data_IF_266076981707
#
_entry.id   IF_266076981707
#
_cell.length_a   1.000
_cell.length_b   1.000
_cell.length_c   1.000
_cell.angle_alpha   90.00
_cell.angle_beta   90.00
_cell.angle_gamma   90.00
#
_symmetry.space_group_name_H-M   'P 1'
#
loop_
_entity.id
_entity.type
_entity.pdbx_description
1 polymer ?
#
# COMPACT_ATOMS: atom_id res chain seq x y z
N UNK A 1 -29.45 13.62 4.02
CA UNK A 1 -28.24 12.15 3.77
C UNK A 1 -27.95 11.76 2.12
N UNK A 2 -26.74 11.54 1.84
CA UNK A 2 -26.17 10.86 0.72
C UNK A 2 -26.98 9.79 0.81
N UNK A 3 -27.19 9.45 -0.66
CA UNK A 3 -27.64 8.25 -1.32
C UNK A 3 -26.62 7.27 -1.23
N UNK A 4 -26.93 5.98 -1.37
CA UNK A 4 -26.48 4.76 -1.03
C UNK A 4 -25.17 4.72 -2.29
N UNK A 5 -26.16 4.85 -3.37
CA UNK A 5 -25.69 5.09 -4.64
C UNK A 5 -24.48 5.97 -5.11
N UNK A 6 -25.13 7.33 -4.50
CA UNK A 6 -23.79 8.57 -4.75
C UNK A 6 -22.53 8.04 -4.02
N UNK A 7 -23.21 7.34 -2.53
CA UNK A 7 -21.34 6.97 -1.63
C UNK A 7 -20.57 6.01 -2.25
N UNK A 8 -20.91 4.98 -2.98
CA UNK A 8 -20.63 4.03 -4.03
C UNK A 8 -20.01 4.67 -5.04
N UNK A 9 -20.43 5.34 -5.84
CA UNK A 9 -19.81 6.38 -7.15
C UNK A 9 -18.95 6.93 -6.69
N UNK A 10 -19.16 7.61 -5.39
CA UNK A 10 -18.02 8.27 -5.05
C UNK A 10 -16.84 7.23 -4.62
N UNK A 11 -16.84 6.08 -4.12
CA UNK A 11 -15.50 5.54 -3.50
C UNK A 11 -14.70 4.92 -4.99
N UNK A 12 -15.84 4.48 -6.10
CA UNK A 12 -15.53 4.29 -6.65
C UNK A 12 -14.32 5.18 -8.00
N UNK A 13 -14.91 6.88 -7.78
CA UNK A 13 -14.61 7.74 -8.48
C UNK A 13 -12.57 7.90 -7.86
N UNK A 14 -12.92 7.88 -6.39
CA UNK A 14 -11.50 7.82 -5.76
C UNK A 14 -10.78 6.46 -5.70
N UNK A 15 -10.86 5.72 -6.18
CA UNK A 15 -10.47 4.07 -6.92
C UNK A 15 -9.93 4.61 -7.69
N UNK A 16 -10.49 4.55 -8.86
CA UNK A 16 -9.80 4.91 -10.34
C UNK A 16 -8.69 6.08 -9.73
N UNK A 17 -9.11 7.22 -9.57
CA UNK A 17 -7.56 7.93 -9.25
C UNK A 17 -6.61 7.40 -8.70
N UNK A 18 -6.63 6.62 -7.18
CA UNK A 18 -5.92 5.84 -6.68
C UNK A 18 -4.97 4.85 -7.79
N UNK A 19 -5.66 4.48 -8.20
CA UNK A 19 -5.47 3.22 -9.47
C UNK A 19 -4.12 3.82 -10.47
N UNK A 20 -4.80 5.14 -10.45
CA UNK A 20 -4.16 5.92 -11.91
C UNK A 20 -2.72 6.18 -11.21
N UNK A 21 -2.58 6.86 -9.98
CA UNK A 21 -1.52 7.33 -9.24
C UNK A 21 -0.67 6.15 -8.71
N UNK A 22 -1.46 4.87 -8.47
CA UNK A 22 -0.39 3.43 -8.07
C UNK A 22 0.40 3.29 -9.51
N UNK A 23 -0.63 2.88 -10.59
CA UNK A 23 -0.06 2.87 -12.16
C UNK A 23 1.32 3.56 -12.28
N UNK A 24 1.08 4.75 -12.34
CA UNK A 24 2.13 5.91 -12.83
C UNK A 24 3.44 6.36 -11.86
N UNK A 25 3.34 5.62 -10.44
CA UNK A 25 4.50 6.46 -9.68
C UNK A 25 4.81 4.77 -8.90
N UNK A 26 4.80 3.55 -8.68
CA UNK A 26 4.78 2.81 -7.64
C UNK A 26 4.38 1.17 -8.58
N UNK A 27 4.14 0.80 -9.56
CA UNK A 27 3.86 -0.74 -10.24
C UNK A 27 4.75 -0.57 -11.03
N UNK A 28 5.35 -1.71 -11.17
CA UNK A 28 6.59 -1.80 -11.67
C UNK A 28 7.87 -1.46 -11.39
N UNK A 29 8.20 -1.49 -10.78
CA UNK A 29 9.11 -0.32 -9.77
C UNK A 29 9.53 -1.06 -8.60
N UNK A 30 11.06 -1.08 -8.04
CA UNK A 30 11.22 -1.74 -6.78
C UNK A 30 11.60 -0.47 -6.04
N UNK A 31 11.82 -0.22 -5.03
CA UNK A 31 12.01 0.81 -4.09
C UNK A 31 12.55 0.25 -2.78
N UNK A 32 14.30 0.64 -2.46
CA UNK A 32 15.48 -0.20 -1.59
C UNK A 32 15.26 1.03 -0.82
N UNK A 33 14.85 0.95 0.51
CA UNK A 33 14.87 1.94 1.97
C UNK A 33 16.04 1.01 2.55
N UNK A 34 17.19 1.97 2.71
CA UNK A 34 18.27 1.97 3.74
C UNK A 34 18.07 2.96 4.93
N UNK A 35 18.68 2.28 5.88
CA UNK A 35 18.25 2.99 7.43
C UNK A 35 19.55 2.50 8.49
N UNK A 36 19.99 3.52 8.90
CA UNK A 36 21.40 2.19 9.52
C UNK A 36 22.62 1.90 8.76
N UNK A 37 22.48 0.34 9.29
CA UNK A 37 23.53 -0.63 8.59
C UNK A 37 22.45 -1.62 7.64
N UNK A 38 21.08 -1.06 7.96
CA UNK A 38 20.30 -2.26 7.10
C UNK A 38 19.35 -1.41 6.07
N UNK A 39 19.03 -2.26 5.20
CA UNK A 39 17.89 -2.23 4.19
C UNK A 39 16.71 -3.36 4.13
N UNK A 40 16.24 -2.75 3.26
CA UNK A 40 14.61 -3.81 2.43
C UNK A 40 14.19 -3.10 1.47
N UNK A 41 13.68 -4.11 0.58
CA UNK A 41 13.20 -3.47 -1.27
C UNK A 41 11.88 -3.57 -0.87
N UNK A 42 10.98 -2.91 -1.59
CA UNK A 42 9.48 -3.43 -1.24
C UNK A 42 9.23 -2.95 -3.18
N UNK A 43 8.26 -3.63 -3.47
CA UNK A 43 7.20 -3.50 -4.69
C UNK A 43 5.62 -3.74 -4.67
N UNK A 44 5.28 -3.24 -5.47
CA UNK A 44 3.92 -2.53 -5.63
C UNK A 44 3.38 -3.60 -6.86
N UNK A 45 2.75 -4.96 -6.51
CA UNK A 45 1.87 -5.67 -7.44
C UNK A 45 0.55 -5.11 -7.79
N UNK A 46 0.10 -5.28 -9.04
CA UNK A 46 -0.91 -4.73 -8.92
C UNK A 46 -2.27 -6.01 -8.31
N UNK A 47 -2.03 -6.92 -8.09
CA UNK A 47 -2.98 -7.74 -7.43
C UNK A 47 -3.43 -6.93 -5.98
N UNK A 48 -2.21 -6.65 -5.21
CA UNK A 48 -2.02 -5.77 -3.93
C UNK A 48 -3.26 -4.93 -3.70
N UNK A 49 -3.48 -3.94 -5.18
CA UNK A 49 -4.09 -2.57 -5.08
C UNK A 49 -5.41 -2.84 -4.55
N UNK A 50 -6.18 -3.59 -4.35
CA UNK A 50 -7.20 -3.68 -3.97
C UNK A 50 -7.84 -3.66 -2.00
N UNK A 51 -6.50 -4.73 -2.03
CA UNK A 51 -6.32 -4.53 -0.06
C UNK A 51 -6.19 -3.40 0.50
N UNK A 52 -5.23 -2.65 -0.56
CA UNK A 52 -4.99 -0.91 0.02
C UNK A 52 -6.06 -0.18 0.23
N UNK A 53 -7.26 -0.69 -0.67
CA UNK A 53 -8.63 0.23 -0.83
C UNK A 53 -9.70 0.53 0.41
N UNK A 54 -9.45 -0.58 1.05
CA UNK A 54 -10.39 -0.92 2.29
C UNK A 54 -11.89 -1.33 1.83
N UNK A 55 -11.75 -1.87 0.36
CA UNK A 55 -13.43 -2.34 -0.10
C UNK A 55 -13.12 -4.04 -0.18
N UNK A 56 -14.03 -4.54 -0.50
CA UNK A 56 -14.58 -5.65 -1.28
C UNK A 56 -15.16 -5.86 -2.60
N UNK A 57 -14.67 -7.00 -3.29
CA UNK A 57 -15.37 -6.55 -4.40
C UNK A 57 -15.88 -8.30 -5.00
N UNK A 58 -16.82 -8.12 -5.84
CA UNK A 58 -17.16 -9.17 -6.52
C UNK A 58 -16.07 -10.07 -7.64
N UNK A 59 -15.40 -9.47 -8.04
CA UNK A 59 -14.22 -9.45 -8.69
C UNK A 59 -12.95 -9.92 -8.27
N UNK A 60 -11.79 -10.37 -8.82
CA UNK A 60 -10.64 -10.92 -8.64
C UNK A 60 -9.96 -9.25 -8.09
N UNK A 61 -8.55 -9.68 -7.45
CA UNK A 61 -7.77 -8.67 -7.23
C UNK A 61 -7.19 -7.76 -8.65
N UNK A 62 -6.34 -8.86 -9.34
CA UNK A 62 -6.32 -8.10 -10.40
C UNK A 62 -6.90 -7.76 -11.78
N UNK A 63 -8.24 -8.18 -11.37
CA UNK A 63 -9.27 -8.06 -12.47
C UNK A 63 -10.01 -6.54 -11.63
N UNK A 64 -10.11 -6.38 -10.50
CA UNK A 64 -10.62 -5.08 -10.02
C UNK A 64 -9.48 -3.97 -10.50
N UNK A 65 -7.85 -3.97 -10.05
CA UNK A 65 -7.16 -3.22 -10.63
C UNK A 65 -7.01 -3.35 -12.26
N UNK A 66 -7.45 -4.01 -13.27
CA UNK A 66 -7.11 -3.33 -14.11
C UNK A 66 -8.48 -2.74 -14.80
N UNK A 67 -9.49 -3.11 -13.82
CA UNK A 67 -10.59 -1.72 -14.41
C UNK A 67 -11.07 -0.82 -13.78
N UNK A 68 -10.18 -0.56 -12.77
CA UNK A 68 -10.22 0.89 -12.29
C UNK A 68 -9.31 1.61 -12.77
N UNK A 69 -8.01 1.03 -13.19
CA UNK A 69 -7.07 1.96 -14.14
C UNK A 69 -7.57 2.46 -15.93
N UNK A 70 -8.36 1.40 -16.27
CA UNK A 70 -9.06 1.36 -17.42
C UNK A 70 -10.27 2.86 -17.37
N UNK A 71 -10.85 3.02 -15.68
CA UNK A 71 -12.21 3.50 -16.02
C UNK A 71 -13.15 2.61 -15.97
N UNK A 72 -13.42 1.24 -15.89
CA UNK A 72 -14.39 0.57 -15.99
C UNK A 72 -14.59 -0.28 -15.00
N UNK A 73 -13.93 0.34 -13.94
CA UNK A 73 -14.84 -0.58 -12.62
C UNK A 73 -16.37 -0.10 -12.10
N UNK A 74 -17.15 -0.73 -12.05
CA UNK A 74 -18.08 -0.61 -11.81
C UNK A 74 -18.73 -0.38 -10.04
N UNK A 75 -19.40 0.42 -9.90
CA UNK A 75 -19.68 0.63 -8.31
C UNK A 75 -20.53 -0.73 -7.86
N UNK A 76 -21.37 -1.15 -8.88
CA UNK A 76 -22.02 -2.27 -8.20
C UNK A 76 -21.07 -3.86 -8.11
N UNK A 77 -19.58 -3.56 -8.31
CA UNK A 77 -18.59 -4.39 -8.34
C UNK A 77 -18.11 -4.59 -6.76
N UNK A 78 -18.43 -3.30 -6.18
CA UNK A 78 -17.53 -2.91 -5.18
C UNK A 78 -18.84 -3.10 -4.07
N UNK A 79 -18.24 -3.78 -2.32
CA UNK A 79 -19.35 -3.88 -1.74
C UNK A 79 -18.55 -3.96 -0.41
N UNK A 80 -19.09 -3.48 0.88
CA UNK A 80 -18.59 -3.34 2.24
C UNK A 80 -18.82 -4.68 2.71
N UNK A 81 -18.40 -4.92 3.91
CA UNK A 81 -18.49 -6.11 4.89
C UNK A 81 -17.71 -5.53 6.35
N UNK A 82 -18.27 -6.73 7.24
CA UNK A 82 -17.85 -6.29 8.20
C UNK A 82 -16.20 -6.17 8.98
N UNK A 83 -15.46 -6.35 7.71
CA UNK A 83 -13.80 -6.42 8.18
C UNK A 83 -13.47 -5.05 6.74
N UNK A 84 -14.07 -4.84 6.28
CA UNK A 84 -14.31 -3.93 4.43
C UNK A 84 -15.49 -2.93 5.07
N UNK A 85 -15.33 -1.85 5.81
CA UNK A 85 -16.31 -0.94 5.95
C UNK A 85 -16.44 0.01 5.16
N UNK A 86 -17.40 0.79 4.61
CA UNK A 86 -17.35 2.15 3.65
C UNK A 86 -16.49 3.10 4.56
N UNK A 87 -16.72 3.40 5.96
CA UNK A 87 -15.89 4.24 6.48
C UNK A 87 -14.39 3.97 6.61
N UNK A 88 -14.26 2.95 6.77
CA UNK A 88 -12.66 2.20 6.23
C UNK A 88 -12.35 2.72 5.10
N UNK A 89 -12.87 2.49 3.80
CA UNK A 89 -12.54 2.84 2.38
C UNK A 89 -12.27 3.97 2.46
N UNK A 90 -13.39 5.16 3.28
CA UNK A 90 -13.40 6.44 2.66
C UNK A 90 -12.22 6.59 3.75
N UNK A 91 -11.61 6.82 4.74
CA UNK A 91 -10.40 7.11 5.23
C UNK A 91 -9.14 6.59 4.12
N UNK A 92 -8.94 5.41 4.31
CA UNK A 92 -7.84 4.99 3.07
C UNK A 92 -7.51 5.31 2.08
N UNK A 93 -8.59 5.60 1.20
CA UNK A 93 -8.41 6.22 -0.27
C UNK A 93 -7.97 7.05 -0.79
N UNK A 94 -7.75 8.28 0.32
CA UNK A 94 -7.00 9.58 0.41
C UNK A 94 -5.64 9.47 0.53
N UNK A 95 -5.31 8.21 1.59
CA UNK A 95 -3.73 8.10 1.82
C UNK A 95 -3.62 7.13 0.75
N UNK A 96 -4.25 6.33 0.09
CA UNK A 96 -3.61 5.82 -1.05
C UNK A 96 -3.38 6.14 -2.21
N UNK A 97 -4.00 7.61 -2.60
CA UNK A 97 -3.54 8.30 -3.39
C UNK A 97 -2.16 9.19 -3.25
N UNK A 98 -2.19 9.14 -1.76
CA UNK A 98 -0.93 9.69 -1.32
C UNK A 98 0.17 8.52 -0.56
N UNK A 99 -0.13 7.90 -1.51
CA UNK A 99 1.15 6.51 -1.19
C UNK A 99 2.41 6.82 -1.66
N UNK A 100 2.45 7.08 -2.56
CA UNK A 100 4.44 7.58 -3.17
C UNK A 100 5.09 8.46 -2.63
N UNK A 101 3.80 8.95 -1.27
CA UNK A 101 5.05 10.32 -0.66
C UNK A 101 5.71 9.50 0.73
N UNK A 102 5.10 8.02 0.67
CA UNK A 102 6.11 6.94 1.12
C UNK A 102 7.44 6.25 0.87
N UNK A 103 7.55 6.83 -0.57
CA UNK A 103 8.57 6.52 -1.45
C UNK A 103 9.60 7.48 -1.76
N UNK A 104 9.36 9.03 -1.88
CA UNK A 104 10.26 10.11 -1.80
C UNK A 104 10.31 11.06 -1.02
N UNK A 105 9.56 10.96 0.25
CA UNK A 105 9.97 12.03 1.47
C UNK A 105 10.35 11.57 2.38
N UNK A 106 10.55 12.22 3.44
CA UNK A 106 11.21 11.43 5.30
C UNK A 106 9.76 10.58 5.30
N UNK A 107 10.42 9.40 5.71
CA UNK A 107 9.99 8.43 6.28
C UNK A 107 10.30 7.57 7.84
N UNK A 108 9.63 6.82 8.06
CA UNK A 108 10.63 5.92 9.57
C UNK A 108 9.84 4.38 9.04
N UNK A 109 10.76 3.58 8.79
CA UNK A 109 10.52 2.04 9.25
C UNK A 109 10.12 1.79 10.99
N UNK A 110 9.20 1.23 10.99
CA UNK A 110 8.67 0.35 11.96
C UNK A 110 8.74 -1.21 11.89
N UNK A 111 9.59 -1.98 12.94
CA UNK A 111 9.60 -3.07 12.94
C UNK A 111 8.74 -3.85 14.21
N UNK A 112 8.31 -4.86 13.88
CA UNK A 112 7.27 -5.57 14.66
C UNK A 112 6.24 -4.92 14.65
N UNK A 113 5.86 -4.18 13.48
CA UNK A 113 4.51 -3.31 13.23
C UNK A 113 3.10 -3.91 13.81
N UNK A 114 2.79 -3.36 14.98
CA UNK A 114 1.34 -4.28 15.48
C UNK A 114 0.11 -3.19 15.17
N UNK A 115 -0.55 -4.22 14.51
CA UNK A 115 -2.13 -4.17 14.44
C UNK A 115 -3.18 -4.84 15.35
N UNK A 116 -4.23 -4.06 15.43
CA UNK A 116 -5.37 -4.78 16.42
C UNK A 116 -5.53 -6.80 15.87
N UNK A 117 -5.00 -6.52 14.79
CA UNK A 117 -5.19 -8.21 14.34
C UNK A 117 -4.25 -9.60 14.21
N UNK A 118 -2.90 -8.08 13.82
CA UNK A 118 -1.85 -8.99 13.37
C UNK A 118 -0.87 -8.14 13.65
N UNK A 119 0.76 -8.82 13.71
CA UNK A 119 2.06 -8.25 13.33
C UNK A 119 2.71 -8.27 12.10
N UNK A 120 3.37 -6.82 11.56
CA UNK A 120 4.23 -7.24 10.40
C UNK A 120 4.97 -7.09 11.01
N UNK A 121 5.83 -7.75 10.04
CA UNK A 121 7.73 -7.78 10.67
C UNK A 121 8.29 -6.11 10.49
N UNK A 122 7.57 -5.92 9.26
CA UNK A 122 8.43 -4.33 9.17
C UNK A 122 6.49 -3.30 8.39
N UNK A 123 6.89 -2.09 9.07
CA UNK A 123 5.79 -0.99 8.13
C UNK A 123 6.71 0.33 7.80
N UNK A 124 6.07 0.74 7.35
CA UNK A 124 6.60 2.02 6.47
C UNK A 124 5.94 3.26 6.90
N UNK A 125 5.90 4.19 7.61
CA UNK A 125 5.29 5.44 8.04
C UNK A 125 5.66 6.71 7.51
N UNK A 126 5.07 8.08 7.23
CA UNK A 126 5.34 9.18 7.64
C UNK A 126 4.17 9.76 8.39
N UNK A 127 4.26 8.77 9.39
CA UNK A 127 2.83 9.32 10.60
C UNK A 127 1.59 9.71 10.43
N UNK A 128 1.31 10.07 9.18
CA UNK A 128 -0.38 9.99 8.67
C UNK A 128 -0.67 9.22 8.52
N UNK A 129 -0.45 8.50 7.93
CA UNK A 129 -0.14 6.89 7.58
C UNK A 129 0.66 5.46 7.61
N UNK A 130 0.28 4.57 7.43
CA UNK A 130 1.22 3.42 8.05
C UNK A 130 1.23 1.96 6.59
N UNK A 131 1.77 1.96 5.92
CA UNK A 131 1.91 -0.11 5.47
C UNK A 131 2.24 -0.44 5.83
N UNK A 132 1.45 -1.68 6.33
CA UNK A 132 2.18 -2.69 6.60
C UNK A 132 2.78 -3.89 5.51
N UNK A 133 3.91 -4.47 5.49
CA UNK A 133 4.45 -5.59 4.61
C UNK A 133 4.56 -6.68 5.22
N UNK A 134 4.56 -7.35 3.75
CA UNK A 134 4.80 -8.88 4.23
C UNK A 134 5.94 -9.57 3.37
N UNK A 135 6.38 -10.33 3.83
CA UNK A 135 7.52 -10.86 2.91
C UNK A 135 6.88 -11.81 1.58
N UNK A 136 7.12 -12.18 0.32
CA UNK A 136 6.88 -12.54 -0.78
C UNK A 136 7.17 -14.07 -0.80
N UNK A 137 5.95 -14.22 -0.31
CA UNK A 137 5.98 -16.11 0.04
C UNK A 137 4.85 -16.71 -1.09
N UNK A 138 5.25 -17.83 -1.40
CA UNK A 138 4.80 -19.09 -2.49
C UNK A 138 3.90 -19.31 -1.68
N UNK A 139 2.31 -20.17 -1.97
CA UNK A 139 1.69 -20.95 -1.43
C UNK A 139 1.85 -22.03 0.00
N UNK A 140 3.38 -22.35 -0.34
CA UNK A 140 3.96 -23.52 0.55
C UNK A 140 4.62 -22.57 1.65
N UNK A 141 4.67 -21.13 1.70
CA UNK A 141 5.37 -20.25 2.73
C UNK A 141 6.90 -19.95 3.06
N UNK A 142 7.40 -20.48 1.26
CA UNK A 142 9.01 -20.03 0.75
C UNK A 142 9.07 -18.69 0.16
N UNK A 143 9.70 -18.41 0.22
CA UNK A 143 10.20 -17.47 0.08
C UNK A 143 10.78 -17.42 -1.03
N UNK A 144 9.96 -16.74 -1.97
CA UNK A 144 10.22 -16.86 -3.88
C UNK A 144 11.55 -15.36 -3.42
N UNK A 145 11.47 -14.33 -3.36
CA UNK A 145 12.79 -13.87 -2.95
C UNK A 145 12.66 -12.81 -2.04
N UNK A 146 13.40 -11.73 -1.81
CA UNK A 146 13.76 -10.89 -0.41
C UNK A 146 13.32 -9.43 -0.65
N UNK A 147 11.93 -9.65 -1.48
CA UNK A 147 11.02 -8.48 -1.82
C UNK A 147 10.03 -8.35 -0.66
N UNK A 148 9.42 -7.04 -0.25
CA UNK A 148 8.77 -6.67 0.61
C UNK A 148 7.49 -7.05 0.20
N UNK A 149 5.44 -6.96 0.36
CA UNK A 149 4.51 -6.65 -0.49
C UNK A 149 4.20 -5.73 0.44
N UNK A 150 2.88 -4.51 -0.09
CA UNK A 150 2.37 -4.44 0.41
C UNK A 150 0.98 -4.86 0.95
N UNK A 151 0.87 -5.09 2.27
CA UNK A 151 -0.67 -6.04 2.71
C UNK A 151 -1.53 -5.18 3.77
N UNK A 152 -0.79 -3.79 3.94
CA UNK A 152 -2.60 -3.39 4.89
C UNK A 152 -1.80 -1.45 4.70
N UNK A 153 -2.99 -0.82 4.50
CA UNK A 153 -3.08 0.49 4.79
C UNK A 153 -3.56 1.15 5.79
N UNK A 154 -3.17 1.46 6.93
CA UNK A 154 -3.17 1.94 7.81
C UNK A 154 -3.79 3.08 8.23
N UNK A 155 -4.60 4.16 8.65
CA UNK A 155 -4.07 5.67 9.06
C UNK A 155 -4.94 6.00 10.30
N UNK A 156 -3.55 6.19 11.02
CA UNK A 156 -4.10 7.05 12.56
C UNK A 156 -4.11 5.65 13.18
N UNK A 157 -3.73 4.53 13.28
CA UNK A 157 -4.22 3.20 13.91
C UNK A 157 -2.99 3.34 14.98
N UNK A 158 -3.63 4.09 16.08
CA UNK A 158 -3.03 3.47 17.89
C UNK A 158 -2.02 2.59 17.84
N UNK A 159 -2.59 0.91 17.43
CA UNK A 159 -2.18 0.37 17.64
C UNK A 159 -0.48 -0.12 17.25
N UNK A 160 -0.07 1.03 16.35
CA UNK A 160 1.00 1.05 16.02
C UNK A 160 1.91 1.86 16.86
N UNK A 161 1.83 2.59 17.71
CA UNK A 161 2.44 3.43 18.84
C UNK A 161 3.26 2.50 19.63
N UNK A 162 2.14 0.90 19.88
CA UNK A 162 2.97 0.25 20.68
C UNK A 162 3.45 -1.13 19.92
N UNK A 163 4.57 -0.60 18.95
CA UNK A 163 4.99 -1.27 18.13
C UNK A 163 6.58 -1.43 18.63
N UNK A 164 7.41 -1.69 17.94
CA UNK A 164 9.23 -0.96 18.09
C UNK A 164 9.06 0.34 17.94
N UNK A 165 10.00 0.99 18.42
CA UNK A 165 10.88 2.31 17.99
C UNK A 165 10.62 2.73 16.74
N UNK A 166 10.45 3.70 15.55
CA UNK A 166 10.82 3.92 14.36
C UNK A 166 11.98 4.33 13.85
N UNK A 167 12.71 4.13 13.08
CA UNK A 167 14.12 4.51 12.54
C UNK A 167 14.11 5.24 11.47
N UNK A 168 14.83 6.40 11.29
CA UNK A 168 14.54 7.37 10.07
C UNK A 168 15.30 6.53 9.11
N UNK A 169 14.38 6.30 7.55
CA UNK A 169 14.92 5.85 6.27
C UNK A 169 16.34 7.26 6.12
N UNK A 170 17.18 6.49 5.86
CA UNK A 170 18.11 7.67 5.67
C UNK A 170 18.18 8.07 4.02
N UNK A 171 18.82 6.72 2.88
CA UNK A 171 17.88 6.59 1.74
C UNK A 171 16.69 5.37 1.02
N UNK A 172 16.19 6.41 -0.35
CA UNK A 172 15.20 5.46 -0.63
C UNK A 172 15.72 5.83 -2.63
N UNK A 173 16.26 4.47 -2.96
CA UNK A 173 16.46 4.74 -4.33
C UNK A 173 15.08 3.32 -5.13
N UNK A 174 15.35 4.14 -6.39
CA UNK A 174 14.05 3.32 -7.14
C UNK A 174 14.76 3.05 -8.90
N UNK A 175 13.88 1.59 -8.81
CA UNK A 175 14.66 0.82 -10.09
C UNK A 175 13.26 0.40 -11.08
N UNK A 176 13.45 0.12 -11.92
CA UNK A 176 12.48 -0.13 -12.97
C UNK A 176 12.71 -1.68 -12.47
N UNK A 177 11.74 -2.94 -12.29
CA UNK A 177 11.65 -3.84 -11.50
C UNK A 177 12.76 -5.30 -12.62
N UNK A 178 12.53 -4.68 -13.97
CA UNK A 178 13.09 -5.56 -15.24
C UNK A 178 14.35 -5.31 -14.89
N UNK A 179 15.42 -4.34 -14.32
CA UNK A 179 16.60 -3.81 -14.44
C UNK A 179 17.15 -4.19 -12.87
N UNK A 180 18.78 -4.68 -13.25
CA UNK A 180 19.60 -5.11 -11.63
C UNK A 180 19.77 -3.63 -10.90
N UNK A 181 19.92 -2.83 -11.84
CA UNK A 181 20.92 -1.50 -10.89
C UNK A 181 20.27 -0.60 -10.57
N UNK A 182 19.93 0.58 -9.52
CA UNK A 182 19.53 1.21 -8.92
C UNK A 182 20.05 2.49 -9.38
N UNK A 183 18.97 3.16 -10.13
CA UNK A 183 19.42 4.61 -11.17
C UNK A 183 18.86 5.67 -10.48
N UNK A 184 18.26 5.85 -9.31
CA UNK A 184 17.67 7.14 -9.33
C UNK A 184 17.30 6.78 -7.82
N UNK A 185 18.07 8.04 -7.25
CA UNK A 185 17.87 8.25 -5.77
C UNK A 185 16.57 9.34 -5.46
N UNK A 186 15.55 8.60 -4.87
CA UNK A 186 14.26 9.40 -4.48
C UNK A 186 14.54 10.47 -2.83
N UNK A 187 15.40 10.04 -2.07
CA UNK A 187 15.09 10.83 -0.82
C UNK A 187 16.87 10.32 -0.33
N UNK A 188 17.50 11.55 0.11
CA UNK A 188 18.42 11.67 0.69
C UNK A 188 18.13 12.47 2.07
N UNK A 189 18.63 12.01 3.39
CA UNK A 189 18.83 12.48 4.27
C UNK A 189 20.05 13.26 5.08
#
# INVERSE_FOLDING_TARGET
EMCIRDRDEQIRKQIITASEVYRDKLAGRVFLYVYGESYFEVVFPTDRFRHLTGVNSSISAQEFYDKAKSSMLSAGQIFYDREHTYRGAKRKLPCLTMLPALTNNVVCVVKDMKTVTLTYKIGVTNLDFTIGLSENLDLEGNKINNWFLPRTLRVKDKAIESSADAEFIDFIFSKNASVDKYSTCLLYT
#
